data_IF_785065393664
#
_entry.id   IF_785065393664
#
_cell.length_a   1.000
_cell.length_b   1.000
_cell.length_c   1.000
_cell.angle_alpha   90.00
_cell.angle_beta   90.00
_cell.angle_gamma   90.00
#
_symmetry.space_group_name_H-M   'P 1'
#
loop_
_entity.id
_entity.type
_entity.pdbx_description
1 polymer ?
#
# COMPACT_ATOMS: atom_id res chain seq x y z
N UNK A 1 50.08 15.17 -0.94
CA UNK A 1 48.87 14.51 -0.26
C UNK A 1 47.51 14.88 -1.30
N UNK A 2 46.88 14.00 -2.25
CA UNK A 2 45.49 14.37 -2.77
C UNK A 2 44.23 14.01 -1.69
N UNK A 3 43.43 15.06 -1.29
CA UNK A 3 42.31 14.18 -1.05
C UNK A 3 40.96 15.11 -1.74
N UNK A 4 39.66 14.05 -1.76
CA UNK A 4 38.59 14.63 -2.41
C UNK A 4 37.42 14.47 -1.40
N UNK A 5 36.51 15.52 -1.23
CA UNK A 5 35.38 15.14 -0.66
C UNK A 5 34.15 15.69 -1.44
N UNK A 6 33.26 14.34 -1.72
CA UNK A 6 31.92 14.68 -2.45
C UNK A 6 30.49 14.56 -1.70
N UNK A 7 29.86 15.31 -1.45
CA UNK A 7 28.75 15.24 -0.84
C UNK A 7 27.02 15.50 -2.35
N UNK A 8 25.97 14.88 -2.41
CA UNK A 8 25.15 14.43 -3.31
C UNK A 8 24.02 14.33 -2.80
N UNK A 9 22.41 14.78 -2.93
CA UNK A 9 21.39 14.83 -2.70
C UNK A 9 20.60 14.05 -3.90
N UNK A 10 19.90 13.34 -3.51
CA UNK A 10 18.78 13.07 -5.22
C UNK A 10 17.57 13.36 -4.16
N UNK A 11 16.65 13.72 -4.69
CA UNK A 11 15.34 13.84 -4.68
C UNK A 11 14.54 13.43 -5.45
N UNK A 12 13.40 12.62 -5.16
CA UNK A 12 12.18 12.03 -6.34
C UNK A 12 11.15 12.05 -5.28
N UNK A 13 10.20 13.03 -6.46
CA UNK A 13 8.62 13.33 -5.48
C UNK A 13 7.66 11.88 -6.41
N UNK A 14 6.85 11.55 -5.69
CA UNK A 14 5.50 10.81 -5.93
C UNK A 14 4.48 12.01 -5.75
N UNK A 15 3.66 11.75 -6.46
CA UNK A 15 2.18 12.59 -6.47
C UNK A 15 1.33 11.64 -6.18
N UNK A 16 0.14 11.98 -5.39
CA UNK A 16 -0.87 10.66 -5.36
C UNK A 16 -1.53 10.98 -6.84
N UNK A 17 -1.84 9.39 -7.27
CA UNK A 17 -2.58 9.46 -9.01
C UNK A 17 -3.99 9.58 -8.94
N UNK A 18 -4.55 9.93 -9.56
CA UNK A 18 -6.13 10.78 -9.93
C UNK A 18 -6.66 9.57 -11.47
N UNK A 19 -8.15 9.89 -10.84
CA UNK A 19 -8.75 9.28 -11.92
C UNK A 19 -9.02 9.53 -13.19
N UNK A 20 -8.22 10.57 -13.70
CA UNK A 20 -8.18 11.55 -14.89
C UNK A 20 -7.74 11.05 -16.23
N UNK A 21 -7.22 9.59 -15.78
CA UNK A 21 -6.72 8.96 -17.24
C UNK A 21 -7.69 7.67 -17.35
N UNK A 22 -8.72 7.08 -15.95
CA UNK A 22 -8.80 6.26 -16.12
C UNK A 22 -10.57 6.44 -16.57
N UNK A 23 -11.51 5.63 -17.63
CA UNK A 23 -12.64 5.25 -17.59
C UNK A 23 -13.62 4.92 -16.58
N UNK A 24 -13.75 5.33 -15.53
CA UNK A 24 -14.46 4.37 -14.27
C UNK A 24 -15.19 5.27 -14.07
N UNK A 25 -16.90 4.42 -13.92
CA UNK A 25 -17.80 5.38 -13.44
C UNK A 25 -17.57 5.78 -11.90
N UNK A 26 -18.38 7.24 -11.90
CA UNK A 26 -18.43 7.58 -10.58
C UNK A 26 -19.75 7.27 -9.51
N UNK A 27 -19.52 7.26 -8.82
CA UNK A 27 -20.98 7.21 -7.99
C UNK A 27 -22.11 7.34 -8.00
N UNK A 28 -22.37 8.65 -8.60
CA UNK A 28 -23.87 8.47 -9.34
C UNK A 28 -24.14 7.45 -10.46
N UNK A 29 -23.41 7.31 -10.95
CA UNK A 29 -23.23 6.29 -12.67
C UNK A 29 -23.67 4.77 -12.08
N UNK A 30 -22.99 4.57 -11.19
CA UNK A 30 -23.03 3.39 -10.33
C UNK A 30 -24.36 3.05 -9.54
N UNK A 31 -24.46 4.05 -8.87
CA UNK A 31 -25.99 4.11 -8.14
C UNK A 31 -27.02 3.98 -9.51
N UNK A 32 -27.29 4.63 -10.59
CA UNK A 32 -28.05 4.41 -11.84
C UNK A 32 -28.36 2.80 -11.97
N UNK A 33 -26.95 2.12 -12.17
CA UNK A 33 -27.08 0.66 -12.50
C UNK A 33 -27.22 -0.23 -11.26
N UNK A 34 -27.11 0.04 -10.18
CA UNK A 34 -27.67 -0.72 -8.88
C UNK A 34 -28.85 -0.44 -9.11
N UNK A 35 -29.63 0.71 -9.27
CA UNK A 35 -31.02 0.87 -8.91
C UNK A 35 -31.54 -0.27 -10.00
N UNK A 36 -31.22 0.07 -11.43
CA UNK A 36 -31.97 -0.31 -12.78
C UNK A 36 -31.60 -2.10 -11.91
N UNK A 37 -30.50 -2.56 -11.84
CA UNK A 37 -30.56 -4.10 -11.19
C UNK A 37 -31.51 -4.59 -10.17
N UNK A 38 -31.79 -3.50 -9.31
CA UNK A 38 -32.84 -3.09 -7.82
C UNK A 38 -34.39 -3.82 -8.85
N UNK A 39 -34.59 -2.60 -9.63
CA UNK A 39 -35.46 -2.72 -9.93
C UNK A 39 -35.87 -4.20 -10.97
N UNK A 40 -35.01 -5.20 -11.43
CA UNK A 40 -35.00 -6.14 -12.18
C UNK A 40 -34.69 -7.14 -11.31
N UNK A 41 -34.93 -7.04 -10.02
CA UNK A 41 -35.03 -8.24 -9.08
C UNK A 41 -33.81 -8.73 -8.59
N UNK A 42 -32.02 -8.76 -9.04
CA UNK A 42 -31.24 -8.75 -8.75
C UNK A 42 -30.77 -8.59 -7.57
N UNK A 43 -31.13 -7.12 -7.30
CA UNK A 43 -30.20 -7.03 -5.52
C UNK A 43 -31.40 -6.98 -4.78
N UNK A 44 -31.88 -8.13 -4.42
CA UNK A 44 -33.00 -8.74 -3.29
C UNK A 44 -31.84 -8.99 -2.18
N UNK A 45 -32.61 -9.01 -1.03
CA UNK A 45 -31.94 -9.20 0.32
C UNK A 45 -31.63 -10.42 0.31
N UNK A 46 -32.10 -11.78 -0.20
CA UNK A 46 -31.51 -13.54 -0.04
C UNK A 46 -30.40 -13.39 -1.02
N UNK A 47 -30.32 -12.87 -2.44
CA UNK A 47 -29.35 -13.07 -3.18
C UNK A 47 -28.00 -12.04 -2.78
N UNK A 48 -27.92 -11.02 -2.44
CA UNK A 48 -27.20 -9.98 -1.68
C UNK A 48 -26.66 -10.48 -0.67
N UNK A 49 -27.17 -11.23 0.30
CA UNK A 49 -26.58 -11.24 2.07
C UNK A 49 -25.93 -13.15 1.94
N UNK A 50 -26.49 -13.71 0.95
CA UNK A 50 -25.63 -14.88 0.29
C UNK A 50 -24.40 -15.18 -0.57
N UNK A 51 -24.39 -14.01 -0.91
CA UNK A 51 -22.84 -13.64 -1.71
C UNK A 51 -21.33 -13.65 -1.07
N UNK A 52 -20.63 -13.59 -1.50
CA UNK A 52 -19.26 -13.60 -1.16
C UNK A 52 -19.06 -12.24 -0.99
N UNK A 53 -19.59 -11.71 -1.99
CA UNK A 53 -19.18 -10.11 -1.97
C UNK A 53 -20.34 -9.39 -2.34
N UNK A 54 -20.05 -8.26 -1.03
CA UNK A 54 -21.71 -7.20 -1.35
C UNK A 54 -21.21 -6.37 -1.08
N UNK A 55 -21.71 -5.20 -1.65
CA UNK A 55 -21.24 -3.70 -1.77
C UNK A 55 -22.83 -2.90 -0.42
N UNK A 56 -23.46 -1.85 -1.48
CA UNK A 56 -24.26 -0.71 -0.86
C UNK A 56 -25.35 -1.47 -0.05
N UNK A 57 -25.55 -2.29 -1.28
CA UNK A 57 -27.35 -2.83 -0.57
C UNK A 57 -26.89 -3.88 0.53
N UNK A 58 -26.02 -4.84 0.16
CA UNK A 58 -25.64 -5.73 1.20
C UNK A 58 -25.77 -4.77 2.88
N UNK A 59 -25.11 -4.02 2.71
CA UNK A 59 -24.78 -2.93 4.10
C UNK A 59 -25.69 -2.57 4.35
N UNK A 60 -26.58 -2.25 3.70
CA UNK A 60 -28.26 -1.35 4.04
C UNK A 60 -29.20 -2.32 4.52
N UNK A 61 -28.87 -3.94 3.88
CA UNK A 61 -29.77 -4.75 4.97
C UNK A 61 -29.67 -5.50 5.94
N UNK A 62 -27.64 -5.51 6.45
CA UNK A 62 -26.85 -5.37 7.48
C UNK A 62 -27.61 -4.41 8.48
N UNK A 63 -27.52 -3.40 8.08
CA UNK A 63 -28.08 -2.19 9.32
C UNK A 63 -29.66 -2.27 9.72
N UNK A 64 -30.63 -3.24 8.68
CA UNK A 64 -31.84 -2.91 8.42
C UNK A 64 -31.65 -4.17 9.69
N UNK A 65 -30.84 -4.95 9.38
CA UNK A 65 -31.26 -5.96 10.48
C UNK A 65 -30.41 -6.32 12.11
N UNK A 66 -29.67 -4.96 11.46
CA UNK A 66 -29.07 -5.13 13.55
C UNK A 66 -29.78 -4.34 14.35
N UNK A 67 -29.95 -4.70 15.71
CA UNK A 67 -30.68 -4.42 16.29
C UNK A 67 -29.85 -3.67 17.77
N UNK A 68 -30.09 -2.05 17.86
CA UNK A 68 -28.75 -1.06 18.53
C UNK A 68 -30.02 -1.50 20.04
N UNK A 69 -29.70 -2.41 20.91
CA UNK A 69 -30.20 -2.62 22.07
C UNK A 69 -30.54 -1.25 23.15
N UNK A 70 -29.10 -0.58 22.58
CA UNK A 70 -29.06 0.74 23.52
C UNK A 70 -30.49 2.25 23.25
N UNK A 71 -30.31 2.05 21.75
CA UNK A 71 -31.10 2.89 21.31
C UNK A 71 -32.59 2.40 21.07
N UNK A 72 -33.07 1.31 21.22
CA UNK A 72 -34.14 0.30 20.77
C UNK A 72 -34.71 0.67 19.72
N UNK A 73 -33.56 0.54 18.69
CA UNK A 73 -34.54 0.45 17.09
C UNK A 73 -33.00 -0.26 16.25
N UNK A 74 -33.73 -0.46 15.40
CA UNK A 74 -32.85 -0.85 14.05
C UNK A 74 -31.79 0.31 13.96
N UNK A 75 -30.53 -0.06 13.33
CA UNK A 75 -29.41 0.62 13.09
C UNK A 75 -29.78 1.38 11.90
N UNK A 76 -30.83 0.98 10.67
CA UNK A 76 -31.48 1.65 9.63
C UNK A 76 -32.74 1.04 9.92
N UNK A 77 -33.81 2.21 9.90
CA UNK A 77 -35.28 1.51 10.18
C UNK A 77 -35.38 0.77 8.85
N UNK A 78 -36.66 0.21 8.36
CA UNK A 78 -37.27 -0.68 7.32
C UNK A 78 -38.33 0.45 6.62
N UNK A 79 -37.90 1.65 6.52
CA UNK A 79 -39.10 2.97 5.57
C UNK A 79 -37.99 3.12 4.73
N UNK A 80 -38.81 3.16 3.49
CA UNK A 80 -38.36 3.80 1.98
C UNK A 80 -37.95 4.79 2.29
N UNK A 81 -38.10 5.51 3.05
CA UNK A 81 -37.47 7.04 3.07
C UNK A 81 -36.32 6.59 4.03
N UNK A 82 -35.82 6.11 4.85
CA UNK A 82 -34.54 5.98 5.67
C UNK A 82 -33.34 5.08 4.19
N UNK A 83 -34.04 3.80 4.16
CA UNK A 83 -33.58 3.38 2.60
C UNK A 83 -32.90 4.29 1.55
N UNK A 84 -33.68 5.19 0.74
CA UNK A 84 -33.42 6.06 -0.11
C UNK A 84 -32.71 8.06 0.65
N UNK A 85 -32.71 7.47 1.99
CA UNK A 85 -31.64 8.33 2.21
C UNK A 85 -30.38 7.86 2.61
N UNK A 86 -30.56 6.50 2.76
CA UNK A 86 -29.36 5.72 2.91
C UNK A 86 -28.20 5.76 1.31
N UNK A 87 -28.87 5.22 0.70
CA UNK A 87 -28.70 5.64 -1.11
C UNK A 87 -28.13 6.42 -1.02
N UNK A 88 -28.92 7.59 -1.19
CA UNK A 88 -28.36 8.55 -1.93
C UNK A 88 -27.08 9.51 -0.86
N UNK A 89 -26.72 9.00 -0.08
CA UNK A 89 -25.42 9.17 0.86
C UNK A 89 -24.99 8.31 -0.31
N UNK A 90 -24.49 7.13 -0.29
CA UNK A 90 -23.61 6.37 -1.06
C UNK A 90 -23.36 7.04 -2.76
N UNK A 91 -24.79 7.51 -3.10
CA UNK A 91 -24.70 8.21 -4.92
C UNK A 91 -24.04 9.46 -4.55
N UNK A 92 -23.70 9.88 -3.39
CA UNK A 92 -23.43 11.22 -3.69
C UNK A 92 -21.92 11.55 -3.12
N UNK A 93 -21.16 9.82 -2.64
CA UNK A 93 -19.87 9.87 -1.72
C UNK A 93 -18.65 10.42 -2.59
N UNK A 94 -18.59 9.31 -3.85
CA UNK A 94 -17.64 9.62 -4.90
C UNK A 94 -16.73 9.38 -4.18
N UNK A 95 -16.30 8.49 -3.62
CA UNK A 95 -15.11 8.11 -2.99
C UNK A 95 -13.85 8.65 -3.92
N UNK A 96 -12.68 8.90 -3.39
CA UNK A 96 -11.75 8.67 -4.63
C UNK A 96 -10.82 8.07 -3.26
N UNK A 97 -10.42 6.57 -4.04
CA UNK A 97 -9.43 5.43 -3.16
C UNK A 97 -7.96 6.05 -3.26
N UNK A 98 -7.83 6.52 -4.36
CA UNK A 98 -6.25 7.33 -4.83
C UNK A 98 -5.78 8.01 -3.31
N UNK A 99 -6.91 9.20 -3.58
CA UNK A 99 -6.46 9.97 -2.15
C UNK A 99 -6.73 9.74 -0.64
N UNK A 100 -7.56 8.46 -0.53
CA UNK A 100 -7.56 7.79 1.00
C UNK A 100 -6.54 6.50 0.79
N UNK A 101 -5.80 6.08 -0.14
CA UNK A 101 -5.21 5.05 0.01
C UNK A 101 -3.13 6.00 -0.18
N UNK A 102 -3.26 6.58 -0.83
CA UNK A 102 -1.67 7.11 -1.26
C UNK A 102 -1.56 8.66 -0.62
N UNK A 103 -0.24 8.81 -0.25
CA UNK A 103 -0.28 10.41 0.10
C UNK A 103 1.03 10.75 -0.82
N UNK A 104 1.31 11.90 -1.24
CA UNK A 104 2.64 11.97 -1.70
C UNK A 104 3.67 11.90 -0.70
N UNK A 105 4.93 11.50 -1.69
CA UNK A 105 6.05 10.93 -0.93
C UNK A 105 7.42 11.91 -1.35
N UNK A 106 8.66 12.29 -0.93
CA UNK A 106 9.23 12.41 -1.51
C UNK A 106 10.58 11.20 -1.00
N UNK A 107 10.73 10.81 -1.63
CA UNK A 107 12.33 9.90 -1.54
C UNK A 107 13.67 10.33 -1.54
N UNK A 108 14.12 10.36 -0.92
CA UNK A 108 15.83 10.84 -0.33
C UNK A 108 16.67 9.83 -0.49
N UNK A 109 17.84 10.28 -1.27
CA UNK A 109 18.93 9.55 -1.45
C UNK A 109 20.08 10.61 -0.89
N UNK A 110 20.90 10.54 -0.11
CA UNK A 110 21.77 11.15 0.43
C UNK A 110 23.38 10.76 -0.03
N UNK A 111 24.48 10.71 -0.46
CA UNK A 111 25.82 10.81 0.00
C UNK A 111 26.86 11.10 0.43
N UNK A 112 27.58 10.78 0.80
CA UNK A 112 29.06 11.69 1.47
C UNK A 112 30.31 10.75 0.88
N UNK A 113 31.02 11.05 -0.02
CA UNK A 113 32.51 9.97 -0.09
C UNK A 113 33.67 10.98 0.13
N UNK A 114 34.58 10.58 0.73
CA UNK A 114 35.89 10.60 0.35
C UNK A 114 36.87 9.57 0.20
N UNK A 115 37.86 10.32 -0.50
CA UNK A 115 39.02 9.99 -1.25
C UNK A 115 40.33 10.70 -1.04
N UNK A 116 41.31 9.95 -0.80
CA UNK A 116 42.54 10.67 -0.52
C UNK A 116 43.66 9.22 -1.14
N UNK A 117 44.78 9.82 -0.57
CA UNK A 117 45.88 9.16 -0.68
C UNK A 117 47.65 9.91 -0.67
N UNK A 118 48.80 9.12 -1.18
CA UNK A 118 49.97 8.84 -0.98
C UNK A 118 50.31 8.68 -2.43
N UNK A 119 51.61 8.84 -2.47
CA UNK A 119 52.76 7.63 -3.23
C UNK A 119 52.24 6.28 -3.29
N UNK A 120 52.46 6.05 -1.91
CA UNK A 120 51.83 4.55 -1.39
C UNK A 120 51.15 4.25 -1.06
N UNK A 121 49.94 5.05 -0.52
CA UNK A 121 48.55 4.97 -0.32
C UNK A 121 47.04 5.59 -0.86
N UNK A 122 46.34 4.59 -1.17
CA UNK A 122 45.18 5.31 -1.11
C UNK A 122 43.99 4.51 -0.75
N UNK A 123 42.87 5.35 -0.62
CA UNK A 123 41.51 5.60 0.02
C UNK A 123 40.08 5.92 -0.70
N UNK A 124 39.47 5.10 -0.30
CA UNK A 124 38.03 5.62 -0.70
C UNK A 124 36.87 5.01 -0.07
N UNK A 125 36.18 5.78 0.54
CA UNK A 125 35.11 5.57 1.70
C UNK A 125 34.05 6.11 0.97
N UNK A 126 32.97 5.20 1.30
CA UNK A 126 31.45 6.19 1.01
C UNK A 126 30.34 5.73 1.79
N UNK A 127 29.81 6.81 2.48
CA UNK A 127 28.40 6.41 3.15
C UNK A 127 26.99 6.99 2.08
N UNK A 128 25.96 6.21 1.99
CA UNK A 128 24.47 6.77 1.74
C UNK A 128 24.27 6.10 2.52
N UNK A 129 22.62 7.07 2.27
CA UNK A 129 21.39 6.69 3.11
C UNK A 129 20.22 7.09 1.90
N UNK A 130 19.13 6.32 1.83
CA UNK A 130 17.96 6.27 0.97
C UNK A 130 16.79 6.03 1.98
N UNK A 131 15.91 7.37 2.26
CA UNK A 131 14.71 7.37 3.05
C UNK A 131 13.96 7.20 1.88
N UNK A 132 12.76 6.38 1.92
CA UNK A 132 12.03 6.38 1.10
C UNK A 132 10.59 6.37 2.02
N UNK A 133 9.54 7.19 2.39
CA UNK A 133 8.77 7.18 3.19
C UNK A 133 7.51 6.42 2.78
N UNK A 134 7.45 5.73 1.64
CA UNK A 134 6.18 4.99 0.61
C UNK A 134 5.39 5.92 0.56
N UNK A 135 4.71 4.89 -0.92
CA UNK A 135 3.67 6.09 -1.62
C UNK A 135 2.06 5.38 -0.92
N UNK A 136 2.20 4.40 -0.38
CA UNK A 136 0.35 4.40 0.83
C UNK A 136 1.92 3.69 1.75
N UNK A 137 -0.09 3.59 2.68
CA UNK A 137 0.53 2.83 4.16
C UNK A 137 1.24 1.44 4.30
N UNK A 138 2.77 1.19 5.21
CA UNK A 138 3.32 0.34 5.23
C UNK A 138 4.40 -0.15 4.10
N UNK A 139 4.66 0.88 3.36
CA UNK A 139 5.74 1.02 1.98
C UNK A 139 6.92 1.46 2.12
N UNK A 140 7.09 1.58 3.45
CA UNK A 140 8.33 2.56 3.03
C UNK A 140 9.47 1.74 3.70
N UNK A 141 11.05 2.08 3.19
CA UNK A 141 11.82 1.50 2.75
C UNK A 141 13.08 2.82 3.39
N UNK A 142 14.07 2.10 4.16
CA UNK A 142 15.17 3.18 4.68
C UNK A 142 16.55 1.99 4.27
N UNK A 143 17.60 2.43 3.80
CA UNK A 143 18.61 1.66 3.42
C UNK A 143 19.45 2.64 3.44
N UNK A 144 20.81 1.89 4.35
CA UNK A 144 22.11 2.73 4.64
C UNK A 144 23.21 1.98 3.77
N UNK A 145 23.99 2.33 3.58
CA UNK A 145 25.34 1.60 2.85
C UNK A 145 26.61 2.07 3.37
N UNK A 146 28.04 1.49 3.59
CA UNK A 146 28.93 1.94 3.30
C UNK A 146 29.88 0.80 2.39
N UNK A 147 30.46 1.95 2.15
CA UNK A 147 32.03 1.01 1.12
C UNK A 147 32.97 1.85 1.77
N UNK A 148 34.23 0.72 1.91
CA UNK A 148 35.23 0.74 1.86
C UNK A 148 36.44 0.68 0.57
N UNK A 149 37.47 1.34 0.36
CA UNK A 149 38.72 0.70 -0.40
C UNK A 149 40.03 1.24 -0.40
N UNK A 150 40.63 0.27 0.22
CA UNK A 150 42.08 0.71 0.67
C UNK A 150 43.06 0.15 -0.44
N UNK A 151 44.05 0.66 -0.98
CA UNK A 151 45.10 0.28 -1.73
C UNK A 151 46.47 0.77 -0.38
N UNK A 152 47.36 -0.44 -0.32
CA UNK A 152 48.44 0.76 -0.01
C UNK A 152 50.17 -0.70 -0.33
N UNK A 153 50.75 -0.12 -0.69
CA UNK A 153 51.76 -0.37 -1.15
C UNK A 153 53.18 -0.56 -0.42
N UNK A 154 53.48 -1.73 0.77
CA UNK A 154 54.14 -1.56 1.28
C UNK A 154 55.28 -2.30 1.10
N UNK A 155 56.10 -2.58 0.23
CA UNK A 155 56.87 -2.75 -0.85
C UNK A 155 56.94 -2.46 -2.33
N UNK A 156 57.72 -1.90 -2.80
CA UNK A 156 57.65 -2.01 -4.22
C UNK A 156 56.86 -3.28 -5.11
N UNK A 157 57.01 -4.45 -4.83
CA UNK A 157 56.89 -5.68 -5.19
C UNK A 157 55.14 -6.33 -4.41
N UNK A 158 54.82 -5.42 -3.08
CA UNK A 158 54.01 -5.86 -2.41
C UNK A 158 52.40 -5.04 -2.55
N UNK A 159 51.70 -5.35 -2.57
CA UNK A 159 50.47 -4.28 -2.52
C UNK A 159 49.08 -5.42 -1.37
N UNK A 160 49.04 -4.28 -0.50
CA UNK A 160 47.75 -5.39 0.00
C UNK A 160 46.40 -3.90 -0.34
N UNK A 161 45.69 -5.05 -0.85
CA UNK A 161 43.96 -4.09 -1.43
C UNK A 161 42.96 -4.46 -0.19
N UNK A 162 42.53 -3.57 0.72
CA UNK A 162 41.36 -3.92 1.56
C UNK A 162 40.17 -3.34 0.82
N UNK A 163 39.27 -4.23 0.41
CA UNK A 163 37.67 -3.95 0.04
C UNK A 163 36.99 -4.17 0.92
N UNK A 164 35.78 -3.96 1.49
CA UNK A 164 34.82 -4.13 2.04
C UNK A 164 33.48 -3.45 1.93
N UNK A 165 32.69 -3.86 2.38
CA UNK A 165 31.16 -2.92 2.16
C UNK A 165 29.91 -3.48 2.72
N UNK A 166 28.88 -2.41 3.38
CA UNK A 166 27.90 -3.51 4.25
C UNK A 166 26.74 -2.75 4.07
N UNK A 167 25.32 -2.75 3.85
CA UNK A 167 24.41 -2.12 3.50
C UNK A 167 23.67 -3.08 4.53
N UNK A 168 22.96 -2.24 5.13
CA UNK A 168 21.57 -2.17 6.09
C UNK A 168 20.20 -1.46 5.31
N UNK A 169 19.25 -2.75 5.18
CA UNK A 169 17.84 -2.11 4.84
C UNK A 169 16.51 -2.61 5.47
N UNK A 170 15.89 -1.86 6.35
CA UNK A 170 14.94 -1.91 6.76
C UNK A 170 13.20 -1.56 6.01
N UNK A 171 12.48 -2.41 5.78
CA UNK A 171 11.55 -1.97 4.69
C UNK A 171 10.02 -2.76 5.11
N UNK A 172 9.29 -1.77 4.99
CA UNK A 172 7.87 -2.57 5.30
C UNK A 172 6.97 -2.76 4.05
N UNK A 173 6.49 -3.55 3.72
CA UNK A 173 5.46 -4.20 2.57
C UNK A 173 4.15 -4.54 2.84
N UNK A 174 3.31 -3.97 2.39
CA UNK A 174 1.70 -4.85 2.67
C UNK A 174 2.02 -6.12 2.28
N UNK A 175 1.48 -6.85 2.94
CA UNK A 175 1.05 -8.22 2.57
C UNK A 175 1.67 -9.64 3.52
N UNK A 176 1.31 -10.53 3.21
CA UNK A 176 2.13 -11.64 4.48
C UNK A 176 2.97 -12.35 3.60
N UNK A 177 3.80 -13.20 4.91
CA UNK A 177 4.97 -14.60 4.08
C UNK A 177 4.31 -15.52 3.57
N UNK A 178 2.93 -16.08 4.03
CA UNK A 178 2.40 -17.00 3.54
C UNK A 178 1.59 -16.88 1.97
N UNK A 179 2.03 -18.24 1.70
CA UNK A 179 1.83 -18.70 0.32
C UNK A 179 0.74 -19.61 0.27
N UNK A 180 -0.60 -19.40 0.14
CA UNK A 180 -1.45 -20.59 -0.15
C UNK A 180 -1.16 -21.10 -1.52
N UNK A 181 -1.23 -22.59 -2.07
CA UNK A 181 -0.86 -22.89 -3.21
C UNK A 181 -2.17 -23.47 -3.26
N UNK A 182 -3.22 -23.30 -4.23
CA UNK A 182 -4.28 -23.60 -5.14
C UNK A 182 -3.27 -24.88 -5.81
N UNK A 183 -3.99 -26.25 -5.08
CA UNK A 183 -3.30 -27.72 -6.03
C UNK A 183 -4.09 -28.20 -6.85
N UNK A 184 -5.30 -27.33 -7.14
CA UNK A 184 -6.26 -27.76 -8.43
C UNK A 184 -6.33 -26.94 -9.72
N UNK A 185 -5.56 -25.86 -9.72
CA UNK A 185 -5.21 -24.51 -10.79
C UNK A 185 -3.84 -24.29 -10.88
N UNK A 186 -2.87 -24.78 -10.20
CA UNK A 186 -1.27 -24.38 -9.88
C UNK A 186 -1.54 -22.85 -8.87
N UNK A 187 -2.34 -22.19 -8.89
CA UNK A 187 -2.18 -20.92 -8.99
C UNK A 187 -1.42 -20.34 -7.13
N UNK A 188 -0.53 -19.38 -7.12
CA UNK A 188 -0.14 -19.58 -5.76
C UNK A 188 -0.76 -18.74 -5.36
N UNK A 189 -1.61 -17.90 -4.42
CA UNK A 189 -2.40 -16.88 -3.95
C UNK A 189 -1.25 -16.95 -2.54
N UNK A 190 -0.77 -15.62 -2.38
CA UNK A 190 -0.51 -15.06 -1.12
C UNK A 190 -1.48 -14.45 -0.51
N UNK A 191 -1.76 -14.26 0.83
CA UNK A 191 -3.24 -14.49 1.64
C UNK A 191 -3.02 -12.94 1.72
N UNK A 192 -2.34 -12.47 1.83
CA UNK A 192 -2.64 -10.71 1.81
C UNK A 192 -1.56 -10.12 0.59
N UNK A 193 -1.50 -10.10 -0.97
CA UNK A 193 -1.05 -9.54 -1.71
C UNK A 193 -2.19 -8.18 -1.84
N UNK A 194 -2.40 -6.73 -0.95
CA UNK A 194 -3.19 -6.14 -1.29
C UNK A 194 -2.00 -5.19 -2.43
N UNK A 195 -2.27 -4.80 -3.27
CA UNK A 195 -2.19 -4.01 -4.44
C UNK A 195 -3.06 -2.82 -3.94
N UNK A 196 -2.61 -2.16 -3.25
CA UNK A 196 -3.51 -0.64 -3.22
C UNK A 196 -3.81 0.38 -4.52
N UNK A 197 -2.69 0.04 -5.50
CA UNK A 197 -3.11 0.71 -6.93
C UNK A 197 -3.98 0.09 -7.75
N UNK A 198 -4.28 -1.36 -7.63
CA UNK A 198 -5.57 -1.90 -8.06
C UNK A 198 -6.96 -2.16 -7.19
N UNK A 199 -6.71 -2.04 -6.00
CA UNK A 199 -7.91 -1.51 -5.33
C UNK A 199 -8.25 -0.48 -5.32
N UNK A 200 -7.46 1.05 -5.60
CA UNK A 200 -8.14 2.01 -6.03
C UNK A 200 -8.98 2.30 -7.21
N UNK A 201 -8.11 1.19 -8.16
CA UNK A 201 -8.63 1.01 -9.63
C UNK A 201 -9.98 0.19 -9.83
N UNK A 202 -10.18 -1.13 -9.23
CA UNK A 202 -11.32 -1.95 -9.27
C UNK A 202 -12.55 -1.13 -8.19
N UNK A 203 -12.51 -0.52 -7.02
CA UNK A 203 -13.04 -0.52 -5.98
C UNK A 203 -14.26 0.53 -6.07
N UNK A 204 -15.78 0.22 -6.54
CA UNK A 204 -16.65 0.85 -6.45
C UNK A 204 -16.66 2.15 -5.57
N UNK A 205 -16.44 3.70 -6.26
CA UNK A 205 -17.00 4.44 -5.51
C UNK A 205 -17.75 5.13 -4.40
N UNK A 206 -18.64 4.04 -4.74
CA UNK A 206 -19.98 4.12 -3.98
C UNK A 206 -20.26 4.01 -2.48
N UNK A 207 -18.75 3.48 -2.21
CA UNK A 207 -18.23 2.59 -1.22
C UNK A 207 -17.53 3.24 0.32
N UNK A 208 -18.06 3.06 1.65
CA UNK A 208 -17.51 4.03 2.46
C UNK A 208 -15.80 4.05 2.79
N UNK A 209 -15.16 4.09 2.87
CA UNK A 209 -13.46 3.71 3.56
C UNK A 209 -13.46 3.25 4.77
N UNK A 210 -14.57 4.07 5.81
CA UNK A 210 -14.26 3.65 7.00
C UNK A 210 -15.38 2.47 7.39
N UNK A 211 -16.17 2.20 6.40
CA UNK A 211 -17.24 0.70 6.40
C UNK A 211 -16.74 -0.45 6.43
N UNK A 212 -17.12 -1.46 6.87
CA UNK A 212 -16.77 -3.10 6.76
C UNK A 212 -17.73 -3.48 5.81
N UNK A 213 -17.22 -4.19 4.49
CA UNK A 213 -17.99 -4.97 3.88
C UNK A 213 -17.61 -6.00 3.51
N UNK A 214 -18.63 -6.72 3.04
CA UNK A 214 -18.65 -8.67 3.10
C UNK A 214 -17.31 -8.91 1.93
N UNK A 215 -16.35 -9.27 1.72
CA UNK A 215 -15.44 -9.54 0.45
C UNK A 215 -14.74 -11.23 1.14
N UNK A 216 -15.27 -12.35 0.48
CA UNK A 216 -15.12 -13.44 0.69
C UNK A 216 -15.46 -14.13 1.47
N UNK A 217 -16.96 -13.60 2.00
CA UNK A 217 -17.63 -14.02 3.14
C UNK A 217 -17.50 -13.76 4.09
N UNK A 218 -16.16 -12.58 4.87
CA UNK A 218 -15.76 -12.34 5.47
C UNK A 218 -16.22 -10.88 5.58
N UNK A 219 -15.95 -9.97 6.95
CA UNK A 219 -15.94 -8.66 6.70
C UNK A 219 -14.66 -7.96 6.59
N UNK A 220 -14.65 -7.17 5.38
CA UNK A 220 -13.14 -6.64 4.87
C UNK A 220 -13.23 -4.98 5.03
N UNK A 221 -12.29 -4.20 5.60
CA UNK A 221 -11.71 -3.04 5.47
C UNK A 221 -10.26 -3.09 4.41
N UNK A 222 -9.89 -1.91 3.73
CA UNK A 222 -8.81 -2.36 2.99
C UNK A 222 -7.49 -1.76 4.12
N UNK A 223 -8.27 -0.50 5.12
CA UNK A 223 -7.59 0.30 5.54
C UNK A 223 -7.18 -0.75 7.13
N UNK A 224 -7.88 -1.70 7.40
CA UNK A 224 -7.77 -2.56 9.03
C UNK A 224 -6.74 -3.53 8.37
N UNK A 225 -6.67 -4.06 6.72
CA UNK A 225 -5.94 -5.02 6.40
C UNK A 225 -4.85 -4.73 6.37
N UNK A 226 -4.33 -3.43 5.46
CA UNK A 226 -2.72 -2.27 5.69
C UNK A 226 -2.01 -2.45 7.06
N UNK A 227 -3.08 -2.06 7.85
CA UNK A 227 -2.87 -2.26 9.12
C UNK A 227 -2.17 -3.18 9.91
N UNK A 228 -2.72 -4.37 9.62
CA UNK A 228 -2.62 -5.74 10.29
C UNK A 228 -1.64 -6.68 9.35
N UNK A 229 -1.54 -6.30 8.09
CA UNK A 229 -0.93 -7.22 7.30
C UNK A 229 0.01 -6.96 6.46
N UNK A 230 1.50 -6.72 7.03
CA UNK A 230 2.13 -6.35 6.78
C UNK A 230 3.55 -7.15 6.97
N UNK A 231 4.46 -6.99 6.21
CA UNK A 231 5.91 -7.89 6.58
C UNK A 231 6.89 -6.35 6.78
N UNK A 232 7.71 -6.69 8.00
CA UNK A 232 8.63 -6.11 8.28
C UNK A 232 10.13 -6.83 8.24
N UNK A 233 11.19 -6.17 7.33
CA UNK A 233 11.67 -6.94 7.30
C UNK A 233 12.91 -5.85 7.32
N UNK A 234 14.22 -6.55 8.25
CA UNK A 234 15.99 -6.05 8.56
C UNK A 234 16.94 -6.86 7.60
N UNK A 235 17.31 -6.20 6.72
CA UNK A 235 18.06 -6.91 5.92
C UNK A 235 19.87 -6.38 6.47
N UNK A 236 20.73 -7.38 6.64
CA UNK A 236 21.92 -6.59 6.98
C UNK A 236 22.73 -7.83 5.76
N UNK A 237 23.75 -7.02 4.68
CA UNK A 237 24.51 -7.59 4.11
C UNK A 237 25.98 -6.92 4.40
N UNK A 238 26.61 -7.77 4.45
CA UNK A 238 28.06 -7.31 4.29
C UNK A 238 28.99 -8.08 3.39
N UNK A 239 30.22 -7.58 2.80
CA UNK A 239 31.43 -8.06 2.00
C UNK A 239 32.01 -7.70 2.19
#
# INVERSE_FOLDING_TARGET
>A
RTSARAASGEFTTRLVPSYRNFDILNSQQQMGIYRELRDKGWLNYSDVLNGSDYGVYGKMYELQNSFDATRGQFLLPHTTEAENAYLQQAEFRNTNWFKELFSPAIMQNHSVSLSGGTAKSSYYASLSALLDPGWYKQSDVKRYTVNLNLTHHILDNLTLNLIGGASYRDQRAPGSLGQDVDVVNGAVKRDFDINPYSYAVNTSRVLDPKAYYVANYAPFNIFNELDNNYIDLGVLDAK
#
